data_IF_347836308389
#
_entry.id   IF_347836308389
#
_cell.length_a   1.000
_cell.length_b   1.000
_cell.length_c   1.000
_cell.angle_alpha   90.00
_cell.angle_beta   90.00
_cell.angle_gamma   90.00
#
_symmetry.space_group_name_H-M   'P 1'
#
loop_
_entity.id
_entity.type
_entity.pdbx_description
1 polymer ?
#
# COMPACT_ATOMS: atom_id res chain seq x y z
N UNK A 1 -26.03 -8.89 -11.06
CA UNK A 1 -25.19 -8.22 -12.15
C UNK A 1 -23.89 -8.57 -11.54
N UNK A 2 -23.44 -9.43 -12.90
CA UNK A 2 -22.14 -10.40 -12.91
C UNK A 2 -21.00 -8.50 -12.78
N UNK A 3 -19.08 -9.28 -12.39
CA UNK A 3 -18.65 -8.35 -12.15
C UNK A 3 -17.77 -8.02 -13.27
N UNK A 4 -18.20 -7.67 -14.26
CA UNK A 4 -17.61 -7.65 -15.62
C UNK A 4 -18.47 -7.24 -16.66
N UNK A 5 -18.02 -6.09 -17.62
CA UNK A 5 -18.36 -5.50 -18.25
C UNK A 5 -18.75 -6.17 -19.62
N UNK A 6 -19.60 -5.64 -20.94
CA UNK A 6 -19.63 -6.44 -22.25
C UNK A 6 -17.97 -5.90 -22.98
N UNK A 7 -17.64 -4.73 -22.58
CA UNK A 7 -16.35 -4.33 -23.13
C UNK A 7 -15.30 -3.39 -22.33
N UNK A 8 -14.20 -3.47 -22.69
CA UNK A 8 -13.33 -3.06 -21.35
C UNK A 8 -13.25 -1.45 -21.48
N UNK A 9 -13.48 -0.78 -20.14
CA UNK A 9 -12.83 0.88 -20.16
C UNK A 9 -11.66 0.77 -20.36
N UNK A 10 -11.06 1.27 -21.76
CA UNK A 10 -9.75 1.29 -21.83
C UNK A 10 -8.86 3.04 -21.69
N UNK A 11 -9.89 3.88 -21.05
CA UNK A 11 -9.49 5.12 -20.42
C UNK A 11 -8.02 5.17 -19.52
N UNK A 12 -7.55 6.10 -19.84
CA UNK A 12 -6.21 6.17 -18.83
C UNK A 12 -6.14 7.37 -17.78
N UNK A 13 -5.94 6.96 -16.22
CA UNK A 13 -5.65 8.48 -16.12
C UNK A 13 -4.06 8.11 -15.45
N UNK A 14 -3.55 8.71 -15.87
CA UNK A 14 -1.64 9.40 -15.86
C UNK A 14 -1.36 10.65 -15.27
N UNK A 15 -0.48 10.36 -14.38
CA UNK A 15 0.06 11.15 -13.99
C UNK A 15 1.68 10.92 -14.03
N UNK A 16 2.45 12.18 -13.85
CA UNK A 16 3.95 11.97 -13.76
C UNK A 16 4.56 13.54 -12.87
N UNK A 17 5.64 13.30 -12.45
CA UNK A 17 6.84 14.07 -12.17
C UNK A 17 7.72 14.04 -11.89
N UNK A 18 8.87 14.84 -11.39
CA UNK A 18 10.10 14.95 -10.91
C UNK A 18 10.56 16.10 -9.99
N UNK A 19 11.72 15.28 -9.48
CA UNK A 19 12.50 15.57 -7.80
C UNK A 19 13.21 14.91 -7.50
N UNK A 20 14.11 15.45 -6.36
CA UNK A 20 14.80 14.45 -5.84
C UNK A 20 15.96 13.61 -6.51
N UNK A 21 16.24 14.19 -7.55
CA UNK A 21 17.12 13.04 -8.49
C UNK A 21 16.62 11.99 -9.43
N UNK A 22 14.83 11.65 -8.77
CA UNK A 22 13.96 10.94 -9.40
C UNK A 22 13.01 11.81 -10.72
N UNK A 23 12.19 10.54 -11.30
CA UNK A 23 11.30 10.74 -12.15
C UNK A 23 10.18 9.83 -12.55
N UNK A 24 9.03 10.18 -12.17
CA UNK A 24 7.77 8.97 -12.08
C UNK A 24 7.11 9.27 -13.56
N UNK A 25 6.09 8.11 -13.50
CA UNK A 25 4.86 7.75 -14.40
C UNK A 25 4.32 7.08 -13.71
N UNK A 26 2.99 7.69 -13.89
CA UNK A 26 1.75 6.30 -13.33
C UNK A 26 0.62 5.85 -14.72
N UNK A 27 -0.24 5.17 -14.74
CA UNK A 27 -0.83 4.35 -15.58
C UNK A 27 -1.93 4.21 -14.13
N UNK A 28 -3.19 3.91 -14.42
CA UNK A 28 -4.62 3.16 -13.80
C UNK A 28 -5.46 3.24 -14.88
N UNK A 29 -6.66 1.89 -14.97
CA UNK A 29 -6.99 1.78 -15.99
C UNK A 29 -8.24 0.73 -15.64
N UNK A 30 -9.90 0.63 -15.59
CA UNK A 30 -10.68 0.48 -15.03
C UNK A 30 -11.00 -1.21 -15.58
N UNK A 31 -10.07 -1.24 -17.39
CA UNK A 31 -10.65 -2.45 -17.88
C UNK A 31 -11.91 -2.83 -18.11
N UNK A 32 -11.64 -4.19 -18.02
CA UNK A 32 -13.35 -5.16 -17.68
C UNK A 32 -14.25 -5.51 -16.57
N UNK A 33 -13.66 -4.62 -15.25
CA UNK A 33 -14.47 -4.44 -14.35
C UNK A 33 -15.36 -3.52 -14.33
N UNK A 34 -16.79 -3.69 -13.76
CA UNK A 34 -17.50 -2.82 -13.45
C UNK A 34 -17.32 -1.82 -12.87
N UNK A 35 -16.53 -1.52 -11.41
CA UNK A 35 -16.03 -0.65 -11.08
C UNK A 35 -14.39 -0.89 -10.98
N UNK A 36 -14.23 0.61 -10.57
CA UNK A 36 -12.92 0.47 -10.26
C UNK A 36 -12.48 0.97 -8.81
N UNK A 37 -11.56 -0.15 -8.22
CA UNK A 37 -11.98 0.17 -7.30
C UNK A 37 -9.67 0.26 -6.55
N UNK A 38 -9.24 1.02 -7.95
CA UNK A 38 -7.45 0.85 -7.11
C UNK A 38 -7.51 1.96 -6.78
N UNK A 39 -6.07 2.74 -6.20
CA UNK A 39 -5.68 3.97 -5.86
C UNK A 39 -4.78 4.00 -6.21
N UNK A 40 -3.72 5.05 -5.60
CA UNK A 40 -2.48 5.36 -5.69
C UNK A 40 -1.45 6.08 -4.98
N UNK A 41 -0.80 6.16 -4.75
CA UNK A 41 0.24 7.72 -3.74
C UNK A 41 1.30 8.08 -4.69
N UNK A 42 1.11 8.88 -5.05
CA UNK A 42 2.73 9.43 -5.26
C UNK A 42 3.55 10.77 -4.91
N UNK A 43 4.37 11.33 -4.46
CA UNK A 43 5.24 12.30 -3.69
C UNK A 43 6.39 12.43 -3.90
N UNK A 44 6.80 13.36 -4.30
CA UNK A 44 8.38 13.94 -4.18
C UNK A 44 8.51 14.98 -3.03
N UNK A 45 9.19 15.18 -2.14
CA UNK A 45 9.31 15.34 -0.85
C UNK A 45 8.09 15.42 0.27
N UNK A 46 8.75 15.13 0.99
CA UNK A 46 7.64 14.40 2.49
C UNK A 46 7.65 15.91 3.41
N UNK A 47 6.64 16.34 4.06
CA UNK A 47 6.85 17.12 4.71
C UNK A 47 7.87 16.68 6.31
N UNK A 48 7.78 18.01 7.14
CA UNK A 48 8.48 17.32 8.28
C UNK A 48 10.06 17.06 8.08
N UNK A 49 10.89 18.11 7.48
CA UNK A 49 12.26 17.21 7.11
C UNK A 49 12.72 16.04 6.88
N UNK A 50 11.85 15.87 5.50
CA UNK A 50 12.27 14.61 4.72
C UNK A 50 11.75 15.08 3.49
N UNK A 51 12.33 16.64 2.94
CA UNK A 51 12.28 16.81 1.84
C UNK A 51 12.73 16.48 0.66
N UNK A 52 13.72 15.60 1.38
CA UNK A 52 14.88 15.08 0.46
C UNK A 52 13.68 13.22 0.08
N UNK A 53 13.13 12.93 0.70
CA UNK A 53 12.59 11.73 0.52
C UNK A 53 11.60 11.82 -0.96
N UNK A 54 11.03 10.62 -0.74
CA UNK A 54 9.79 10.11 -1.55
C UNK A 54 9.09 8.49 -1.10
N UNK A 55 7.60 9.25 -1.56
CA UNK A 55 6.74 8.00 -1.62
C UNK A 55 5.44 7.60 -2.69
N UNK A 56 5.89 6.60 -3.06
CA UNK A 56 5.26 5.42 -4.28
C UNK A 56 4.40 4.79 -3.53
N UNK A 57 2.76 4.44 -4.13
CA UNK A 57 2.25 3.35 -3.45
C UNK A 57 0.68 3.17 -4.31
N UNK A 58 0.70 2.10 -4.70
CA UNK A 58 -0.61 0.95 -5.14
C UNK A 58 -1.37 0.69 -3.77
N UNK A 59 -2.52 0.48 -4.18
CA UNK A 59 -3.65 -0.18 -3.18
C UNK A 59 -4.67 -0.44 -4.39
N UNK A 60 -4.81 -2.26 -4.04
CA UNK A 60 -5.97 -2.68 -4.92
C UNK A 60 -6.86 -2.91 -4.00
N UNK A 61 -8.28 -2.19 -4.48
CA UNK A 61 -9.33 -2.38 -3.45
C UNK A 61 -9.93 -3.57 -4.07
N UNK A 62 -10.75 -4.07 -3.16
CA UNK A 62 -11.99 -5.13 -3.20
C UNK A 62 -12.98 -4.68 -2.28
N UNK A 63 -13.98 -5.85 -2.67
CA UNK A 63 -15.53 -4.97 -1.68
C UNK A 63 -15.84 -3.26 -1.60
N UNK A 64 -15.40 -2.80 -2.29
CA UNK A 64 -15.57 -1.53 -2.47
C UNK A 64 -13.88 -0.68 -2.59
N UNK A 65 -14.26 0.43 -2.77
CA UNK A 65 -12.79 1.69 -3.22
C UNK A 65 -12.56 1.95 -1.94
N UNK A 66 -13.21 2.07 -0.59
CA UNK A 66 -13.37 3.47 0.59
C UNK A 66 -12.08 3.02 1.41
N UNK A 67 -11.87 1.63 1.84
CA UNK A 67 -10.24 1.49 2.56
C UNK A 67 -9.08 1.80 1.65
N UNK A 68 -9.42 1.62 0.33
CA UNK A 68 -7.92 2.07 -0.90
C UNK A 68 -7.78 3.55 -0.98
N UNK A 69 -8.61 3.94 -1.09
CA UNK A 69 -9.20 5.90 -1.07
C UNK A 69 -8.54 5.96 0.26
N UNK A 70 -8.99 5.43 1.12
CA UNK A 70 -8.69 6.42 2.22
C UNK A 70 -6.88 6.10 2.67
N UNK A 71 -6.41 4.94 2.79
CA UNK A 71 -5.28 4.36 2.34
C UNK A 71 -4.17 5.83 1.64
N UNK A 72 -4.33 5.68 0.07
CA UNK A 72 -4.14 6.61 -0.79
C UNK A 72 -3.97 7.87 -0.41
N UNK A 73 -4.53 8.48 0.49
CA UNK A 73 -4.93 9.97 0.91
C UNK A 73 -3.78 10.13 2.51
N UNK A 74 -4.10 8.97 3.01
CA UNK A 74 -3.27 8.98 4.51
C UNK A 74 -2.55 8.26 5.18
N UNK A 75 -2.42 7.22 4.67
CA UNK A 75 -1.21 6.01 4.92
C UNK A 75 0.06 6.55 5.37
N UNK A 76 0.62 7.03 4.38
CA UNK A 76 2.26 7.98 4.85
C UNK A 76 1.81 8.84 6.16
N UNK A 77 1.24 9.56 6.40
CA UNK A 77 1.32 10.41 7.24
C UNK A 77 1.29 9.46 8.85
N UNK A 78 0.54 8.26 8.47
CA UNK A 78 0.30 7.29 9.39
C UNK A 78 1.88 6.93 9.59
N UNK A 79 2.46 6.57 8.64
CA UNK A 79 3.69 6.31 8.69
C UNK A 79 4.35 7.05 9.20
N UNK A 80 4.60 8.08 9.23
CA UNK A 80 5.68 9.34 9.34
C UNK A 80 5.40 9.98 10.51
N UNK A 81 4.05 10.30 11.06
CA UNK A 81 3.89 10.86 12.37
C UNK A 81 3.33 10.44 13.68
N UNK A 82 4.01 8.83 13.43
CA UNK A 82 3.91 8.00 14.66
C UNK A 82 5.63 8.05 15.47
N UNK A 83 5.27 7.71 16.54
CA UNK A 83 6.89 7.70 17.46
C UNK A 83 7.86 7.05 17.02
N UNK A 84 7.59 5.68 16.48
CA UNK A 84 8.28 4.45 16.43
C UNK A 84 9.13 5.12 14.62
N UNK A 85 8.30 5.52 14.01
CA UNK A 85 9.01 6.22 12.73
C UNK A 85 10.09 7.43 12.97
N UNK A 86 9.42 8.68 14.20
CA UNK A 86 10.23 9.77 14.53
C UNK A 86 11.58 9.51 15.22
N UNK A 87 11.45 8.48 16.22
CA UNK A 87 12.64 7.91 17.08
C UNK A 87 12.80 8.85 18.14
N UNK A 88 14.50 8.84 18.21
CA UNK A 88 14.11 9.92 19.89
C UNK A 88 15.55 10.83 19.46
N UNK A 89 15.96 11.24 18.62
CA UNK A 89 16.74 11.59 18.27
C UNK A 89 17.24 11.75 16.52
N UNK A 90 17.74 12.89 15.78
CA UNK A 90 17.64 13.10 14.46
C UNK A 90 17.30 12.47 12.60
N UNK A 91 17.79 11.91 11.88
CA UNK A 91 17.33 11.21 10.85
C UNK A 91 16.75 10.21 11.33
N UNK A 92 15.53 9.63 11.00
CA UNK A 92 15.34 7.88 11.54
C UNK A 92 16.33 6.79 10.82
N UNK A 93 16.55 6.01 11.56
CA UNK A 93 17.72 4.79 11.23
C UNK A 93 16.86 4.10 10.28
N UNK A 94 17.92 3.01 10.47
CA UNK A 94 16.77 1.96 9.46
C UNK A 94 15.38 1.00 10.06
N UNK A 95 16.05 0.92 11.60
CA UNK A 95 15.16 0.36 12.92
C UNK A 95 13.78 1.40 12.98
N UNK A 96 14.02 2.35 12.90
CA UNK A 96 12.82 3.32 13.00
C UNK A 96 11.81 3.75 11.65
N UNK A 97 12.29 3.79 10.61
CA UNK A 97 11.85 3.40 9.49
C UNK A 97 10.64 2.06 8.91
N UNK A 98 11.03 1.02 9.33
CA UNK A 98 10.58 -0.28 9.85
C UNK A 98 9.59 -0.12 10.57
N UNK A 99 9.87 0.05 12.01
CA UNK A 99 9.14 -0.31 13.51
C UNK A 99 7.76 1.07 12.54
N UNK A 100 8.45 2.22 12.37
CA UNK A 100 7.39 3.14 11.57
C UNK A 100 6.25 2.88 10.89
N UNK A 101 6.95 1.96 9.90
CA UNK A 101 6.02 1.06 9.06
C UNK A 101 4.94 0.42 9.31
N UNK A 102 5.25 -0.37 10.23
CA UNK A 102 4.78 -1.50 11.04
C UNK A 102 3.53 -0.66 11.47
N UNK A 103 3.95 0.18 12.55
CA UNK A 103 3.03 0.96 13.02
C UNK A 103 2.08 2.01 12.46
N UNK A 104 2.49 2.38 11.64
CA UNK A 104 1.32 3.16 10.55
C UNK A 104 0.47 2.22 9.78
N UNK A 105 0.87 1.81 9.70
CA UNK A 105 -0.07 0.20 8.91
C UNK A 105 -1.31 -0.50 10.31
N UNK A 106 -0.54 -0.74 11.46
CA UNK A 106 -1.87 -1.27 12.25
C UNK A 106 -2.28 -0.05 12.67
N UNK A 107 -2.06 1.64 13.11
CA UNK A 107 -3.11 2.47 13.44
C UNK A 107 -3.51 3.12 12.02
N UNK A 108 -3.62 3.30 10.73
CA UNK A 108 -4.69 3.20 10.53
C UNK A 108 -5.89 2.43 10.17
N UNK A 109 -5.61 1.16 10.18
CA UNK A 109 -6.07 -0.22 9.89
C UNK A 109 -6.93 -0.14 11.33
N UNK A 110 -6.92 0.37 12.29
CA UNK A 110 -7.93 0.73 13.77
C UNK A 110 -8.39 2.19 14.03
N UNK A 111 -7.71 2.86 13.07
CA UNK A 111 -8.31 4.33 12.78
C UNK A 111 -9.63 4.38 11.78
N UNK A 112 -9.21 3.24 10.82
CA UNK A 112 -10.48 2.77 9.59
C UNK A 112 -11.42 2.45 10.45
N UNK A 113 -11.31 1.14 11.19
CA UNK A 113 -12.29 0.63 12.00
C UNK A 113 -13.11 1.46 12.81
N UNK A 114 -12.51 2.13 13.86
CA UNK A 114 -13.21 3.12 14.73
C UNK A 114 -14.02 4.23 14.20
N UNK A 115 -13.82 4.55 12.52
CA UNK A 115 -14.65 5.31 11.50
C UNK A 115 -15.64 4.76 11.30
N UNK A 116 -15.63 3.34 10.68
CA UNK A 116 -16.41 2.75 10.27
C UNK A 116 -17.64 2.54 11.39
N UNK A 117 -17.08 1.52 12.42
CA UNK A 117 -18.07 1.67 14.02
C UNK A 117 -18.66 3.43 13.58
N UNK A 118 -18.15 3.69 14.26
CA UNK A 118 -19.05 5.12 15.03
C UNK A 118 -20.19 5.55 13.64
N UNK A 119 -19.84 5.55 12.38
CA UNK A 119 -20.78 6.21 11.19
C UNK A 119 -21.64 4.90 10.89
N UNK A 120 -21.33 3.84 11.73
CA UNK A 120 -22.71 2.53 10.62
C UNK A 120 -22.63 1.90 9.79
N UNK A 121 -21.41 2.37 9.36
CA UNK A 121 -20.78 1.61 7.97
C UNK A 121 -21.02 0.69 7.59
N UNK A 122 -21.65 0.16 6.37
CA UNK A 122 -22.11 -0.67 5.18
C UNK A 122 -21.22 -1.39 4.71
N UNK A 123 -20.23 -0.71 4.45
CA UNK A 123 -18.77 -0.53 3.71
C UNK A 123 -17.70 -2.03 4.32
N UNK A 124 -17.67 -2.86 3.00
CA UNK A 124 -17.14 -3.85 3.98
C UNK A 124 -15.45 -3.79 2.73
N UNK A 125 -15.14 -3.14 2.42
CA UNK A 125 -14.52 -3.04 1.61
C UNK A 125 -12.90 -3.37 2.14
N UNK A 126 -11.61 -3.83 1.76
CA UNK A 126 -10.39 -3.94 2.01
C UNK A 126 -9.50 -3.75 0.66
N UNK A 127 -8.05 -3.24 1.32
CA UNK A 127 -6.91 -2.89 -0.03
C UNK A 127 -6.10 -3.59 0.11
N UNK A 128 -5.47 -4.22 -0.51
CA UNK A 128 -3.71 -4.51 -0.34
C UNK A 128 -3.16 -3.25 -0.46
N UNK A 129 -2.09 -2.92 0.03
CA UNK A 129 -0.66 -1.87 -0.43
C UNK A 129 0.55 -2.23 -0.73
N UNK A 130 1.12 -1.68 -1.69
CA UNK A 130 2.55 -1.65 -1.96
C UNK A 130 3.03 -0.94 -2.43
N UNK A 131 4.32 -0.44 -1.73
CA UNK A 131 5.10 1.04 -2.12
C UNK A 131 6.08 0.90 -2.11
N UNK A 132 6.81 2.00 -1.73
CA UNK A 132 8.22 2.33 -1.73
C UNK A 132 8.52 3.80 -1.28
N UNK A 133 8.95 4.01 0.19
CA UNK A 133 9.35 4.66 0.57
C UNK A 133 11.03 5.10 0.04
N UNK A 134 11.21 6.33 -0.48
CA UNK A 134 13.15 6.29 -0.38
C UNK A 134 13.35 7.29 -0.20
N UNK A 135 14.71 7.38 0.24
CA UNK A 135 15.21 8.59 1.17
C UNK A 135 16.30 8.41 0.27
N UNK A 136 17.36 9.53 1.03
CA UNK A 136 18.87 9.55 0.07
C UNK A 136 19.70 8.61 -0.07
N UNK A 137 19.54 7.47 1.06
CA UNK A 137 20.33 6.49 0.89
C UNK A 137 19.97 5.10 0.70
N UNK A 138 18.40 5.07 0.75
CA UNK A 138 18.19 3.37 1.41
C UNK A 138 16.09 3.57 0.50
N UNK A 139 15.94 2.35 -0.23
CA UNK A 139 15.06 2.17 -0.62
C UNK A 139 14.13 1.45 -0.11
N UNK A 140 12.87 1.38 0.75
CA UNK A 140 12.52 0.47 1.80
C UNK A 140 11.09 0.21 0.63
N UNK A 141 11.13 -1.04 0.47
CA UNK A 141 9.94 -1.93 -0.06
C UNK A 141 9.33 -1.97 0.99
N UNK A 142 7.65 -1.88 0.17
CA UNK A 142 6.66 -2.12 1.56
C UNK A 142 5.55 -3.00 0.89
N UNK A 143 5.06 -4.09 1.51
CA UNK A 143 4.34 -4.52 1.04
C UNK A 143 3.05 -5.27 1.85
N UNK A 144 1.81 -5.41 1.84
CA UNK A 144 0.63 -5.63 2.36
C UNK A 144 -0.21 -6.43 1.57
N UNK A 145 -0.42 -8.15 0.96
CA UNK A 145 -1.32 -7.94 -0.41
C UNK A 145 -0.21 -8.42 -1.00
N UNK A 146 -1.01 -8.94 -2.61
CA UNK A 146 -0.41 -9.76 -3.33
C UNK A 146 -0.28 -8.88 -4.52
N UNK A 147 -0.34 -7.25 -4.53
CA UNK A 147 -0.01 -6.25 -5.12
C UNK A 147 1.53 -6.55 -5.26
N UNK A 148 2.42 -6.37 -6.15
CA UNK A 148 3.84 -6.37 -6.12
C UNK A 148 4.36 -5.34 -6.48
N UNK A 149 5.81 -4.65 -5.88
CA UNK A 149 7.08 -4.08 -6.47
C UNK A 149 8.25 -4.88 -6.71
N UNK A 150 8.87 -4.32 -7.66
CA UNK A 150 10.42 -4.53 -7.95
C UNK A 150 11.34 -3.61 -7.89
N UNK A 151 13.10 -3.77 -8.18
CA UNK A 151 13.73 -2.93 -7.98
C UNK A 151 14.87 -3.82 -9.44
N UNK A 152 14.76 -2.78 -10.78
CA UNK A 152 15.61 -3.09 -11.31
C UNK A 152 17.42 -2.69 -11.19
N UNK A 153 18.04 -3.45 -11.35
CA UNK A 153 19.53 -2.72 -11.01
C UNK A 153 20.43 -3.46 -11.86
N UNK A 154 21.19 -2.93 -12.65
CA UNK A 154 22.09 -3.31 -13.85
C UNK A 154 21.28 -4.12 -14.65
N UNK A 155 20.42 -3.70 -15.04
CA UNK A 155 19.31 -4.94 -15.96
C UNK A 155 19.01 -5.77 -15.48
N UNK A 156 18.96 -6.19 -14.70
CA UNK A 156 18.54 -7.48 -13.74
C UNK A 156 17.29 -7.01 -12.65
N UNK A 157 16.60 -8.10 -12.37
CA UNK A 157 15.98 -8.16 -11.11
C UNK A 157 16.78 -8.34 -10.08
N UNK A 158 16.29 -6.84 -9.18
CA UNK A 158 17.70 -7.02 -7.73
C UNK A 158 16.86 -7.24 -6.79
N UNK A 159 15.39 -7.07 -6.62
CA UNK A 159 15.14 -7.17 -5.53
C UNK A 159 12.94 -7.42 -5.83
N UNK A 160 12.10 -8.04 -5.47
CA UNK A 160 10.94 -7.74 -5.48
C UNK A 160 10.38 -8.51 -4.23
N UNK A 161 8.90 -7.79 -4.00
CA UNK A 161 7.97 -8.21 -2.33
C UNK A 161 7.56 -9.56 -2.92
N UNK A 162 7.48 -10.08 -1.47
CA UNK A 162 6.73 -11.88 -2.09
C UNK A 162 5.13 -11.65 -1.45
N UNK A 163 4.35 -11.93 -2.26
CA UNK A 163 2.95 -11.74 -2.12
C UNK A 163 2.53 -12.53 -0.97
N UNK A 164 1.96 -12.13 -0.17
CA UNK A 164 0.76 -12.77 0.87
C UNK A 164 -0.35 -13.72 0.32
N UNK A 165 -0.10 -14.61 -0.05
CA UNK A 165 -1.50 -15.79 -0.26
C UNK A 165 -1.37 -16.26 1.17
N UNK A 166 -2.81 -16.78 1.16
CA UNK A 166 -3.52 -17.60 2.15
C UNK A 166 -2.63 -19.06 1.99
N UNK A 167 -2.51 -19.38 0.82
CA UNK A 167 -1.54 -20.56 1.03
C UNK A 167 -0.34 -21.22 1.52
N UNK A 168 0.48 -19.55 1.61
CA UNK A 168 1.93 -19.37 2.22
C UNK A 168 2.27 -19.79 3.35
N UNK A 169 3.46 -20.95 3.83
CA UNK A 169 3.11 -21.58 5.16
C UNK A 169 2.63 -20.52 6.33
N UNK A 170 3.64 -19.56 6.49
CA UNK A 170 3.10 -18.61 7.48
C UNK A 170 1.58 -18.08 7.68
N UNK A 171 1.24 -17.62 6.45
CA UNK A 171 -0.35 -17.43 6.25
C UNK A 171 -0.86 -18.05 6.61
N UNK A 172 -1.05 -19.44 6.11
CA UNK A 172 -2.04 -20.31 6.66
C UNK A 172 -2.07 -20.86 8.11
N UNK A 173 -0.48 -20.91 8.71
CA UNK A 173 -0.31 -21.14 10.18
C UNK A 173 -1.06 -20.42 10.41
N UNK A 174 -0.94 -18.90 10.68
CA UNK A 174 -1.93 -17.70 11.12
C UNK A 174 -2.98 -17.54 11.21
N UNK A 175 -3.52 -18.13 10.11
CA UNK A 175 -5.25 -18.19 9.59
C UNK A 175 -5.70 -19.39 10.47
N UNK A 176 -5.31 -20.60 10.51
CA UNK A 176 -5.20 -22.19 11.12
C UNK A 176 -5.19 -21.69 13.04
N UNK A 177 -4.22 -20.86 13.25
CA UNK A 177 -4.19 -20.65 14.48
C UNK A 177 -5.62 -19.61 15.23
N UNK A 178 -5.92 -18.42 14.38
CA UNK A 178 -7.20 -17.75 14.46
C UNK A 178 -8.30 -18.21 14.08
N UNK A 179 -8.31 -19.84 13.76
CA UNK A 179 -9.32 -20.55 13.69
C UNK A 179 -10.07 -20.73 12.41
N UNK A 180 -9.58 -20.03 11.53
CA UNK A 180 -9.94 -20.14 10.37
C UNK A 180 -9.15 -21.43 9.60
N UNK A 181 -9.49 -21.70 8.08
CA UNK A 181 -8.90 -22.68 7.12
C UNK A 181 -8.55 -21.53 6.11
N UNK A 182 -7.89 -22.56 5.21
CA UNK A 182 -7.50 -22.49 3.89
C UNK A 182 -8.05 -23.30 2.82
N UNK A 183 -8.79 -23.05 2.02
CA UNK A 183 -9.70 -23.82 1.13
C UNK A 183 -9.37 -23.21 -0.55
N UNK A 184 -8.40 -24.41 -1.04
CA UNK A 184 -7.53 -23.93 -2.12
C UNK A 184 -6.70 -22.48 -1.89
N UNK A 185 -7.02 -21.53 -2.42
CA UNK A 185 -6.55 -20.09 -2.00
C UNK A 185 -6.75 -18.98 -1.60
N UNK A 186 -7.96 -19.13 -0.18
CA UNK A 186 -8.99 -18.11 0.17
C UNK A 186 -8.86 -18.51 1.51
N UNK A 187 -8.66 -17.83 2.43
CA UNK A 187 -9.23 -17.93 3.56
C UNK A 187 -11.03 -17.97 4.01
#
# INVERSE_FOLDING_TARGET
>A
MGAFLDKPKMEKHNAQGQGNGLRYGLSSMQGWRVEMEDAHTAVIGLPSGLESWSFFAVYDGHAGSQVAKYCCEHLLDHITNNQDFKGSAGAPSVENVKNGIRTGFLEIDEHMRVMSEKKHGADRSGSTAVGVLISPQHTYFINCGDSRGLLCRNRKVHFFTQDHKPSNPLEKERIQNAGGSVMIQRV
#
